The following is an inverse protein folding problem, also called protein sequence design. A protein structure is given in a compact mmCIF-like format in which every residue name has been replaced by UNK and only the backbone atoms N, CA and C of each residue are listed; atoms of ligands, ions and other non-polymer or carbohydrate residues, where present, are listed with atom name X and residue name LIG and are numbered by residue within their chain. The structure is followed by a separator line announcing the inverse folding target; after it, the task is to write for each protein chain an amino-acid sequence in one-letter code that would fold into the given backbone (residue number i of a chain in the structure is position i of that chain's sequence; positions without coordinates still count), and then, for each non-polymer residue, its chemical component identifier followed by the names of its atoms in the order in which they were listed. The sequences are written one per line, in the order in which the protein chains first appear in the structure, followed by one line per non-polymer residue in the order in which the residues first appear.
data_IF_323860609419
#
_entry.id   IF_323860609419
#
_cell.length_a   1.000
_cell.length_b   1.000
_cell.length_c   1.000
_cell.angle_alpha   90.00
_cell.angle_beta   90.00
_cell.angle_gamma   90.00
#
_symmetry.space_group_name_H-M   'P 1'
#
loop_
_entity.id
_entity.type
_entity.pdbx_description
1 polymer ?
#
# COMPACT_ATOMS: atom_id res chain seq x y z
N UNK A 1 -10.60 -2.07 -37.89
CA UNK A 1 -9.17 -2.20 -37.63
C UNK A 1 -9.95 -2.16 -35.73
N UNK A 2 -9.25 -3.43 -35.45
CA UNK A 2 -9.17 -3.63 -33.79
C UNK A 2 -8.51 -2.66 -32.81
N UNK A 3 -8.85 -2.38 -31.88
CA UNK A 3 -8.69 -0.99 -31.03
C UNK A 3 -7.62 -1.90 -30.33
N UNK A 4 -6.43 -1.17 -29.92
CA UNK A 4 -4.99 -1.72 -28.86
C UNK A 4 -5.06 -0.94 -27.95
N UNK A 5 -4.96 -1.28 -26.72
CA UNK A 5 -4.46 -0.56 -25.82
C UNK A 5 -3.17 -0.73 -25.31
N UNK A 6 -2.50 0.33 -24.44
CA UNK A 6 -1.24 -0.04 -23.34
C UNK A 6 -1.69 1.12 -22.43
N UNK A 7 -1.47 0.34 -21.01
CA UNK A 7 -1.99 1.21 -19.96
C UNK A 7 -0.54 1.53 -18.72
N UNK A 8 -0.36 2.67 -18.71
CA UNK A 8 1.01 2.91 -17.58
C UNK A 8 0.36 3.34 -16.35
N UNK A 9 0.59 3.63 -15.13
CA UNK A 9 0.38 4.55 -14.24
C UNK A 9 0.51 5.88 -14.36
N UNK A 10 -0.43 6.72 -14.03
CA UNK A 10 -0.33 8.00 -14.27
C UNK A 10 0.95 8.45 -14.24
N UNK A 11 1.47 8.04 -12.57
CA UNK A 11 2.60 8.73 -12.25
C UNK A 11 3.30 7.73 -11.62
N UNK A 12 4.66 7.65 -11.82
CA UNK A 12 5.83 6.76 -11.69
C UNK A 12 6.61 7.37 -10.59
N UNK A 13 7.19 7.45 -9.74
CA UNK A 13 8.17 7.73 -8.63
C UNK A 13 9.01 7.44 -8.36
N UNK A 14 10.55 7.45 -8.49
CA UNK A 14 11.56 6.30 -8.53
C UNK A 14 12.77 7.29 -8.58
N UNK A 15 13.99 6.28 -7.79
CA UNK A 15 14.94 6.73 -7.29
C UNK A 15 15.27 6.52 -5.74
N UNK A 16 15.80 6.93 -5.11
CA UNK A 16 16.45 7.19 -3.89
C UNK A 16 15.99 8.03 -2.99
N UNK A 17 14.78 7.65 -1.83
CA UNK A 17 14.33 8.59 -1.12
C UNK A 17 12.71 8.80 -1.55
N UNK A 18 12.66 8.20 -2.62
CA UNK A 18 11.13 8.33 -3.23
C UNK A 18 9.71 7.89 -2.58
N UNK A 19 10.43 7.30 -1.42
CA UNK A 19 9.26 6.86 -0.35
C UNK A 19 8.60 7.91 0.60
N UNK A 20 9.64 9.28 0.27
CA UNK A 20 8.82 10.36 0.95
C UNK A 20 8.34 11.11 0.15
N UNK A 21 7.60 10.87 -1.36
CA UNK A 21 6.29 10.87 -1.53
C UNK A 21 5.09 10.92 -0.76
N UNK A 22 4.75 9.62 -0.39
CA UNK A 22 3.69 10.10 0.83
C UNK A 22 3.14 10.89 1.45
N UNK A 23 4.55 11.73 1.79
CA UNK A 23 4.07 12.87 2.59
C UNK A 23 3.39 14.12 1.88
N UNK A 24 3.09 13.82 0.60
CA UNK A 24 2.48 14.67 -0.35
C UNK A 24 1.12 14.57 -0.61
N UNK A 25 0.94 12.92 0.06
CA UNK A 25 -0.55 12.69 -0.87
C UNK A 25 -2.17 13.59 0.38
N UNK A 26 -2.88 13.70 -0.35
CA UNK A 26 -3.75 14.44 0.46
C UNK A 26 -5.48 13.24 0.81
N UNK A 27 -5.52 13.28 1.82
CA UNK A 27 -6.57 12.66 2.36
C UNK A 27 -6.66 12.57 3.79
N UNK A 28 -7.55 11.95 4.53
CA UNK A 28 -7.61 11.71 6.01
C UNK A 28 -6.90 10.02 6.43
N UNK A 29 -7.43 9.25 5.67
CA UNK A 29 -7.57 8.04 6.07
C UNK A 29 -6.40 7.46 4.63
N UNK A 30 -5.44 6.15 5.59
CA UNK A 30 -4.11 5.53 4.38
C UNK A 30 -4.37 4.12 5.26
N UNK A 31 -4.80 3.18 4.42
CA UNK A 31 -4.28 2.07 4.45
C UNK A 31 -3.08 1.19 4.22
N UNK A 32 -1.76 0.61 5.06
CA UNK A 32 -0.93 -0.13 4.33
C UNK A 32 -0.95 -1.68 4.16
N UNK A 33 -0.58 -1.81 3.00
CA UNK A 33 -0.89 -3.18 3.01
C UNK A 33 0.69 -4.03 3.15
N UNK A 34 0.77 -4.78 3.77
CA UNK A 34 2.26 -5.51 3.65
C UNK A 34 2.44 -7.43 3.61
N UNK A 35 3.20 -7.62 3.42
CA UNK A 35 3.37 -9.46 3.55
C UNK A 35 4.70 -9.50 4.18
N UNK A 36 5.51 -10.43 3.60
CA UNK A 36 6.55 -11.64 5.12
C UNK A 36 7.52 -10.43 5.40
N UNK A 37 8.19 -10.88 6.44
CA UNK A 37 9.27 -10.12 6.87
C UNK A 37 9.89 -8.61 7.17
N UNK A 38 10.26 -8.65 5.63
CA UNK A 38 11.20 -8.05 4.95
C UNK A 38 11.10 -6.32 5.34
N UNK A 39 9.76 -6.27 5.12
CA UNK A 39 9.30 -4.72 4.91
C UNK A 39 9.11 -4.30 6.81
N UNK A 40 9.34 -5.31 7.38
CA UNK A 40 9.25 -4.95 9.05
C UNK A 40 11.26 -4.92 9.51
N UNK A 41 11.64 -5.90 9.21
CA UNK A 41 13.02 -5.88 9.26
C UNK A 41 13.70 -4.68 9.04
N UNK A 42 13.59 -3.91 7.82
CA UNK A 42 14.52 -3.39 7.39
C UNK A 42 13.41 -1.91 7.19
N UNK A 43 12.58 -1.57 8.29
CA UNK A 43 12.40 -0.71 8.80
C UNK A 43 11.12 0.33 7.74
N UNK A 44 10.88 -0.20 6.66
CA UNK A 44 10.48 0.43 5.79
C UNK A 44 9.03 0.38 5.58
N UNK A 45 8.38 -0.60 6.51
CA UNK A 45 7.15 0.10 6.88
C UNK A 45 6.77 1.43 7.98
N UNK A 46 7.40 1.31 8.86
CA UNK A 46 7.56 2.45 9.66
C UNK A 46 8.07 3.44 8.94
N UNK A 47 8.89 3.29 8.30
CA UNK A 47 9.13 5.14 7.39
C UNK A 47 7.73 5.37 6.69
N UNK A 48 7.59 4.07 5.84
CA UNK A 48 6.21 4.90 4.87
C UNK A 48 5.12 4.99 5.96
N UNK A 49 5.07 4.59 7.04
CA UNK A 49 3.72 5.31 8.41
C UNK A 49 4.40 6.71 8.46
N UNK A 50 5.69 6.68 8.89
CA UNK A 50 6.02 8.33 9.25
C UNK A 50 5.82 9.24 8.03
N UNK A 51 5.65 8.76 7.17
CA UNK A 51 5.25 10.56 5.57
C UNK A 51 4.02 10.19 5.59
N UNK A 52 3.30 8.82 5.87
CA UNK A 52 1.63 9.31 5.75
C UNK A 52 1.08 10.09 7.36
N UNK A 53 1.63 10.06 8.31
CA UNK A 53 1.38 10.54 9.38
C UNK A 53 1.94 11.79 8.95
N UNK A 54 2.96 12.58 8.33
CA UNK A 54 3.72 13.77 7.92
C UNK A 54 2.53 14.02 7.53
N UNK A 55 1.85 13.56 6.31
CA UNK A 55 0.53 14.07 5.67
C UNK A 55 -0.60 14.60 5.83
N UNK A 56 -0.80 13.79 7.47
CA UNK A 56 -2.03 14.32 8.22
C UNK A 56 -3.35 13.28 8.22
N UNK A 57 -2.59 11.99 7.75
CA UNK A 57 -3.51 10.41 7.76
C UNK A 57 -3.32 9.83 8.80
N UNK A 58 -4.55 9.30 9.25
CA UNK A 58 -4.49 8.35 10.42
C UNK A 58 -4.13 7.01 9.55
N UNK A 59 -3.86 5.92 9.80
CA UNK A 59 -2.64 4.84 9.61
C UNK A 59 -3.65 3.38 10.37
N UNK A 60 -3.80 2.68 9.42
CA UNK A 60 -4.38 1.52 9.75
C UNK A 60 -3.02 0.34 9.06
N UNK A 61 -3.09 -0.43 9.72
CA UNK A 61 -2.13 -1.96 8.63
C UNK A 61 -2.91 -3.11 8.62
N UNK A 62 -2.69 -3.30 7.83
CA UNK A 62 -2.87 -5.17 7.13
C UNK A 62 -1.74 -5.56 6.76
N UNK A 63 -1.46 -5.84 8.14
CA UNK A 63 0.06 -7.07 7.80
C UNK A 63 0.09 -9.08 8.09
N UNK A 64 0.70 -9.42 7.44
CA UNK A 64 0.94 -10.78 7.22
C UNK A 64 0.34 -11.34 6.22
N UNK A 65 0.46 -10.41 4.65
CA UNK A 65 -0.24 -10.97 3.51
C UNK A 65 0.69 -12.12 2.72
N UNK A 66 0.29 -13.65 2.68
CA UNK A 66 1.10 -14.60 2.26
C UNK A 66 1.45 -14.24 0.98
N UNK A 67 2.68 -15.34 0.60
CA UNK A 67 2.97 -15.48 -0.75
C UNK A 67 1.41 -16.19 -1.71
N UNK A 68 1.86 -15.75 -3.16
CA UNK A 68 -0.16 -15.83 -3.41
C UNK A 68 -0.95 -15.86 -2.75
N UNK A 69 -1.61 -14.94 -2.36
CA UNK A 69 -2.39 -14.17 -1.46
C UNK A 69 -3.97 -15.07 -1.54
N UNK A 70 -4.42 -15.75 -0.54
CA UNK A 70 -5.64 -16.80 -0.55
C UNK A 70 -6.95 -15.87 -0.72
N UNK A 71 -8.07 -16.20 -1.07
CA UNK A 71 -9.24 -15.32 -1.17
C UNK A 71 -10.30 -15.11 -0.16
N UNK A 72 -9.43 -15.91 1.59
CA UNK A 72 -9.46 -16.07 2.38
C UNK A 72 -9.02 -14.14 3.07
N UNK A 73 -7.61 -14.60 2.60
CA UNK A 73 -6.86 -13.21 2.79
C UNK A 73 -7.28 -11.73 2.45
N UNK A 74 -7.77 -12.02 0.93
CA UNK A 74 -8.43 -10.61 0.94
C UNK A 74 -9.97 -10.02 1.08
N UNK A 75 -10.27 -11.16 1.52
CA UNK A 75 -11.81 -11.17 2.44
C UNK A 75 -11.63 -10.39 3.28
N UNK A 76 -10.60 -10.89 3.92
CA UNK A 76 -9.83 -10.20 5.39
C UNK A 76 -10.23 -8.75 5.69
N UNK A 77 -8.88 -8.85 4.83
CA UNK A 77 -8.41 -7.29 4.62
C UNK A 77 -9.07 -6.32 3.85
N UNK A 78 -10.37 -6.95 2.99
CA UNK A 78 -11.66 -5.91 2.38
C UNK A 78 -12.23 -5.45 3.50
N UNK A 79 -12.81 -6.94 4.52
CA UNK A 79 -13.47 -6.24 5.93
C UNK A 79 -12.89 -4.79 6.65
N UNK A 80 -11.47 -5.10 6.42
CA UNK A 80 -10.68 -4.06 7.74
C UNK A 80 -10.74 -2.69 6.90
N UNK A 81 -10.84 -2.69 5.61
CA UNK A 81 -10.51 -1.78 5.04
C UNK A 81 -11.45 -1.20 4.81
N UNK A 82 -13.62 -1.94 4.60
CA UNK A 82 -14.45 -1.48 4.57
C UNK A 82 -14.90 -0.66 6.11
N UNK A 83 -14.13 -1.37 7.29
CA UNK A 83 -14.65 -1.05 8.68
C UNK A 83 -13.46 0.79 8.77
N UNK A 84 -12.25 0.69 8.87
CA UNK A 84 -11.49 1.54 8.84
C UNK A 84 -12.11 2.86 7.49
N UNK A 85 -11.94 2.42 6.22
CA UNK A 85 -12.69 3.64 5.47
C UNK A 85 -11.74 4.21 4.49
N UNK A 86 -10.62 3.80 4.32
CA UNK A 86 -9.65 5.07 3.99
C UNK A 86 -9.66 5.42 2.42
N UNK A 87 -8.98 6.72 2.51
CA UNK A 87 -9.06 6.89 1.09
C UNK A 87 -7.93 6.49 0.28
N UNK A 88 -6.49 6.05 1.01
CA UNK A 88 -5.57 5.65 0.02
C UNK A 88 -5.76 3.97 0.66
N UNK A 89 -5.56 3.15 -0.18
CA UNK A 89 -4.76 1.82 -0.04
C UNK A 89 -3.09 1.90 -0.30
N UNK A 90 -1.88 1.43 0.00
CA UNK A 90 -0.82 1.69 0.46
C UNK A 90 0.17 0.37 -0.10
N UNK A 91 0.12 -0.38 -1.02
CA UNK A 91 0.80 -1.54 -0.70
C UNK A 91 2.23 -1.50 -0.44
N UNK A 92 3.05 -1.68 0.26
CA UNK A 92 4.86 -2.18 0.98
C UNK A 92 5.08 -3.34 0.31
N UNK A 93 5.85 -4.15 -0.39
CA UNK A 93 6.60 -5.21 -0.62
C UNK A 93 6.70 -5.51 -2.05
N UNK A 94 6.55 -6.95 -2.25
CA UNK A 94 6.49 -7.77 -3.44
C UNK A 94 5.33 -7.54 -3.96
N UNK A 95 5.24 -8.33 -5.16
CA UNK A 95 3.78 -8.52 -6.09
C UNK A 95 2.75 -9.01 -5.10
N UNK A 96 3.06 -10.27 -4.11
CA UNK A 96 2.11 -10.44 -2.89
C UNK A 96 1.40 -9.40 -2.44
N UNK A 97 1.93 -9.02 -2.20
CA UNK A 97 1.57 -7.46 -0.89
C UNK A 97 0.45 -6.13 -1.89
N UNK A 98 1.08 -6.19 -3.69
CA UNK A 98 0.33 -5.49 -4.57
C UNK A 98 -0.88 -5.93 -4.78
N UNK A 99 -0.98 -7.30 -4.96
CA UNK A 99 -1.97 -8.21 -5.02
C UNK A 99 -3.05 -8.59 -4.45
N UNK A 100 -3.12 -8.34 -2.85
CA UNK A 100 -3.99 -8.67 -2.10
C UNK A 100 -5.01 -7.90 -1.92
#
# INVERSE_FOLDING_TARGET
MALQWFRVPKDIVFGEGSLSYLAELKGKRATLVTGGSSMHRFGFLDEARAHLNKAGLEVDIIDGVEPNPSIETVISGGKKLAAFAPDWIVAIGGGSALDA
#
